data_IF_353317804819
#
_entry.id   IF_353317804819
#
_cell.length_a   1.000
_cell.length_b   1.000
_cell.length_c   1.000
_cell.angle_alpha   90.00
_cell.angle_beta   90.00
_cell.angle_gamma   90.00
#
_symmetry.space_group_name_H-M   'P 1'
#
loop_
_entity.id
_entity.type
_entity.pdbx_description
1 polymer ?
#
# COMPACT_ATOMS: atom_id res chain seq x y z
N UNK A 1 12.82 14.09 4.02
CA UNK A 1 12.34 12.91 3.60
C UNK A 1 11.28 13.12 2.63
N UNK A 2 11.40 12.85 1.50
CA UNK A 2 10.55 12.85 0.08
C UNK A 2 9.33 11.86 0.19
N UNK A 3 9.50 11.19 1.63
CA UNK A 3 8.08 10.33 1.78
C UNK A 3 7.67 10.52 3.10
N UNK A 4 6.53 10.61 3.33
CA UNK A 4 5.21 11.20 4.40
C UNK A 4 4.45 10.34 4.68
N UNK A 5 3.78 9.86 5.24
CA UNK A 5 2.67 9.34 5.58
C UNK A 5 1.80 9.54 6.59
N UNK A 6 0.69 9.45 6.76
CA UNK A 6 -0.59 9.35 7.95
C UNK A 6 -1.43 7.59 8.34
N UNK A 7 -2.04 7.05 8.76
CA UNK A 7 -2.15 6.13 9.56
C UNK A 7 -3.62 6.54 10.01
N UNK A 8 -4.82 6.23 9.68
CA UNK A 8 -6.64 5.98 10.47
C UNK A 8 -6.41 5.01 11.41
N UNK A 9 -5.93 5.26 12.25
CA UNK A 9 -5.99 3.81 12.83
C UNK A 9 -7.63 2.98 12.85
N UNK A 10 -8.72 3.92 12.88
CA UNK A 10 -9.96 3.64 13.02
C UNK A 10 -10.41 2.73 11.96
N UNK A 11 -10.15 3.89 10.69
CA UNK A 11 -10.48 3.34 9.26
C UNK A 11 -9.65 2.25 8.77
N UNK A 12 -8.16 1.71 9.66
CA UNK A 12 -7.76 0.47 9.26
C UNK A 12 -7.26 1.47 7.78
N UNK A 13 -6.69 2.50 8.04
CA UNK A 13 -6.04 2.77 6.68
C UNK A 13 -4.59 3.76 6.61
N UNK A 14 -3.68 3.78 5.84
CA UNK A 14 -2.54 4.36 5.37
C UNK A 14 -2.49 5.52 4.34
N UNK A 15 -2.52 6.70 4.32
CA UNK A 15 -1.95 7.36 3.32
C UNK A 15 -0.29 8.19 2.96
N UNK A 16 0.26 7.31 2.40
CA UNK A 16 1.31 7.37 2.04
C UNK A 16 1.21 8.98 0.46
N UNK A 17 2.28 9.65 0.58
CA UNK A 17 2.49 10.86 -0.17
C UNK A 17 4.32 10.51 -0.16
N UNK A 18 4.63 10.38 -1.66
CA UNK A 18 5.95 10.61 -2.18
C UNK A 18 6.48 11.46 -3.33
N UNK A 19 6.81 12.67 -3.13
CA UNK A 19 7.15 14.07 -3.55
C UNK A 19 8.83 14.31 -3.76
N UNK A 20 9.24 14.90 -4.99
CA UNK A 20 10.49 15.28 -5.62
C UNK A 20 11.09 13.96 -5.73
N UNK A 21 12.38 13.84 -5.57
CA UNK A 21 13.52 12.78 -5.73
C UNK A 21 13.57 11.58 -4.72
N UNK A 22 12.37 10.79 -5.21
CA UNK A 22 12.44 9.50 -4.17
C UNK A 22 13.36 8.48 -4.53
N UNK A 23 14.35 8.41 -3.36
CA UNK A 23 15.06 6.85 -3.39
C UNK A 23 14.72 5.53 -2.90
N UNK A 24 15.56 4.49 -3.54
CA UNK A 24 15.32 3.51 -2.77
C UNK A 24 15.34 3.25 -1.12
N UNK A 25 16.82 3.85 -1.11
CA UNK A 25 16.77 3.90 0.64
C UNK A 25 15.40 4.36 1.41
N UNK A 26 15.45 5.47 0.96
CA UNK A 26 13.84 6.00 1.67
C UNK A 26 13.07 5.61 1.34
N UNK A 27 12.76 4.27 0.73
CA UNK A 27 11.66 3.63 0.37
C UNK A 27 11.55 2.48 1.38
N UNK A 28 13.03 2.03 1.33
CA UNK A 28 13.21 1.26 2.94
C UNK A 28 12.85 1.64 4.27
N UNK A 29 13.62 2.85 4.27
CA UNK A 29 13.32 3.52 5.34
C UNK A 29 12.02 3.67 6.05
N UNK A 30 10.78 3.95 5.05
CA UNK A 30 9.61 4.32 5.35
C UNK A 30 8.97 2.89 5.96
N UNK A 31 9.49 1.92 5.06
CA UNK A 31 8.81 0.32 5.60
C UNK A 31 9.88 0.15 6.68
N UNK A 32 10.68 0.41 7.01
CA UNK A 32 11.28 0.02 8.22
C UNK A 32 10.90 0.99 9.79
N UNK A 33 10.35 2.39 9.33
CA UNK A 33 9.06 2.83 10.15
C UNK A 33 8.24 2.67 10.39
N UNK A 34 7.54 2.17 9.12
CA UNK A 34 6.49 1.43 9.03
C UNK A 34 5.79 0.43 10.48
N UNK A 35 7.07 -0.70 10.18
CA UNK A 35 7.05 -1.69 11.12
C UNK A 35 7.40 -1.93 12.84
N UNK A 36 7.29 -0.65 13.24
CA UNK A 36 8.14 -0.20 14.41
C UNK A 36 6.75 1.03 14.96
N UNK A 37 5.76 1.15 14.31
CA UNK A 37 4.63 2.21 14.80
C UNK A 37 3.80 1.33 15.68
N UNK A 38 3.27 1.92 16.68
CA UNK A 38 2.98 1.21 17.86
C UNK A 38 1.45 1.18 17.33
N UNK A 39 0.89 0.15 17.74
CA UNK A 39 -0.46 0.12 17.33
C UNK A 39 -0.77 -0.30 16.25
N UNK A 40 -0.30 -0.85 15.32
CA UNK A 40 -0.44 -1.18 13.48
C UNK A 40 -1.58 -1.91 13.29
N UNK A 41 -2.19 -1.50 12.54
CA UNK A 41 -3.66 -2.73 12.52
C UNK A 41 -2.95 -3.46 11.59
N UNK A 42 -3.97 -5.26 12.23
CA UNK A 42 -3.48 -6.08 11.44
C UNK A 42 -3.95 -6.07 10.13
N UNK A 43 -4.23 -5.44 9.32
CA UNK A 43 -5.43 -4.98 8.09
C UNK A 43 -5.01 -3.94 7.89
N UNK A 44 -4.28 -2.98 6.81
CA UNK A 44 -4.54 -1.76 6.68
C UNK A 44 -4.45 -1.72 4.91
N UNK A 45 -5.45 -0.99 4.30
CA UNK A 45 -5.81 -0.25 3.09
C UNK A 45 -4.99 0.72 2.82
N UNK A 46 -4.60 0.52 1.58
CA UNK A 46 -3.43 1.76 0.99
C UNK A 46 -3.46 2.65 0.52
N UNK A 47 -3.42 4.18 0.09
CA UNK A 47 -3.47 5.13 -0.80
C UNK A 47 -2.10 5.65 -0.88
N UNK A 48 -1.66 5.68 -1.77
CA UNK A 48 -0.19 5.80 -2.01
C UNK A 48 0.07 6.92 -3.18
N UNK A 49 0.29 8.29 -3.10
CA UNK A 49 0.49 9.87 -3.88
C UNK A 49 1.80 9.90 -4.11
N UNK A 50 1.50 9.06 -5.62
CA UNK A 50 2.81 9.61 -6.30
C UNK A 50 2.65 11.03 -7.32
N UNK A 51 1.62 11.69 -7.24
CA UNK A 51 1.80 12.71 -8.04
C UNK A 51 2.42 14.02 -8.50
N UNK A 52 3.31 13.97 -6.95
CA UNK A 52 4.62 14.71 -6.57
C UNK A 52 5.96 14.51 -7.38
N UNK A 53 5.72 13.05 -7.30
CA UNK A 53 7.04 12.25 -7.20
C UNK A 53 7.64 12.41 -8.98
N UNK A 54 9.21 13.53 -8.66
CA UNK A 54 10.26 13.90 -9.80
C UNK A 54 10.83 12.71 -10.36
N UNK A 55 11.06 11.57 -9.32
CA UNK A 55 11.90 10.31 -9.36
C UNK A 55 11.52 9.82 -10.64
N UNK A 56 12.62 9.03 -11.50
CA UNK A 56 12.20 7.77 -12.03
C UNK A 56 13.23 6.96 -11.95
N UNK A 57 11.81 5.38 -11.38
CA UNK A 57 12.86 4.34 -10.95
C UNK A 57 12.97 3.84 -11.72
N UNK A 58 13.89 2.78 -11.97
CA UNK A 58 14.28 1.79 -12.26
C UNK A 58 13.13 0.16 -12.38
N UNK A 59 13.48 -0.38 -13.12
CA UNK A 59 12.69 -1.51 -13.44
C UNK A 59 13.01 -2.52 -11.79
N UNK A 60 14.67 -2.39 -12.00
CA UNK A 60 15.43 -3.05 -10.70
C UNK A 60 14.50 -2.36 -9.45
N UNK A 61 14.79 -1.14 -9.31
CA UNK A 61 14.52 -0.42 -8.37
C UNK A 61 12.98 -1.06 -8.01
N UNK A 62 12.00 -0.92 -8.75
CA UNK A 62 10.80 -0.79 -8.71
C UNK A 62 10.70 -2.66 -7.98
N UNK A 63 11.06 -3.74 -8.65
CA UNK A 63 11.28 -4.74 -7.95
C UNK A 63 11.80 -4.52 -6.71
N UNK A 64 13.04 -4.11 -6.30
CA UNK A 64 13.32 -4.26 -4.95
C UNK A 64 12.55 -3.42 -3.78
N UNK A 65 11.90 -1.91 -4.09
CA UNK A 65 10.42 -1.85 -3.52
C UNK A 65 9.98 -3.33 -3.21
N UNK A 66 9.18 -3.82 -4.70
CA UNK A 66 8.55 -4.75 -3.86
C UNK A 66 8.74 -5.99 -2.92
N UNK A 67 9.96 -6.36 -3.28
CA UNK A 67 10.94 -7.40 -2.25
C UNK A 67 11.05 -6.78 -0.88
N UNK A 68 10.73 -5.22 -1.00
CA UNK A 68 10.79 -5.22 0.63
C UNK A 68 9.22 -5.25 1.25
N UNK A 69 8.45 -5.35 0.64
CA UNK A 69 7.02 -5.74 0.93
C UNK A 69 7.12 -7.38 1.29
N UNK A 70 7.51 -7.78 0.74
CA UNK A 70 7.71 -9.11 0.37
C UNK A 70 8.55 -9.76 1.98
N UNK A 71 9.19 -8.76 2.55
CA UNK A 71 10.61 -8.94 3.97
C UNK A 71 9.49 -8.33 4.52
N UNK A 72 8.58 -8.20 4.71
CA UNK A 72 7.64 -7.40 6.08
C UNK A 72 7.33 -8.50 6.93
N UNK A 73 6.89 -8.44 8.36
CA UNK A 73 6.46 -9.30 9.21
C UNK A 73 5.61 -9.50 8.50
N UNK A 74 4.99 -11.13 8.87
CA UNK A 74 3.53 -11.83 8.75
C UNK A 74 2.61 -11.10 9.50
N UNK A 75 2.74 -10.44 10.50
CA UNK A 75 1.73 -9.77 11.34
C UNK A 75 1.04 -8.45 10.82
N UNK A 76 1.69 -8.09 9.64
CA UNK A 76 0.63 -6.91 8.66
C UNK A 76 0.62 -7.66 7.82
N UNK A 77 -0.81 -7.57 7.18
CA UNK A 77 -1.66 -7.97 6.19
C UNK A 77 -2.07 -6.61 5.16
N UNK A 78 -1.98 -6.07 4.46
CA UNK A 78 -2.31 -5.14 3.30
C UNK A 78 -3.60 -5.63 2.50
N UNK A 79 -4.34 -4.88 2.88
CA UNK A 79 -5.70 -4.75 2.02
C UNK A 79 -5.61 -4.19 0.68
N UNK A 80 -6.68 -3.28 0.06
CA UNK A 80 -6.50 -2.74 -1.19
C UNK A 80 -5.68 -1.66 -1.33
N UNK A 81 -4.65 -1.67 -2.25
CA UNK A 81 -3.72 -0.32 -2.58
C UNK A 81 -4.37 0.35 -3.96
N UNK A 82 -4.24 1.71 -3.80
CA UNK A 82 -4.38 2.36 -4.43
C UNK A 82 -3.19 3.43 -4.64
N UNK A 83 -2.99 3.18 -5.83
CA UNK A 83 -1.49 3.92 -6.49
C UNK A 83 -2.18 5.14 -7.45
N UNK A 84 -1.26 6.52 -6.72
CA UNK A 84 -2.23 7.57 -7.72
C UNK A 84 -1.01 8.44 -8.72
N UNK A 85 -1.12 8.06 -9.89
CA UNK A 85 0.23 8.92 -10.42
C UNK A 85 -0.63 9.28 -11.58
N UNK A 86 -0.10 10.70 -11.94
CA UNK A 86 -0.77 11.97 -13.65
C UNK A 86 0.68 11.30 -14.76
N UNK A 87 1.86 11.47 -14.00
CA UNK A 87 2.99 11.30 -15.11
C UNK A 87 2.64 10.04 -15.73
N UNK A 88 2.87 9.93 -17.17
CA UNK A 88 2.55 8.75 -17.83
C UNK A 88 3.74 7.78 -17.36
N UNK A 89 4.97 7.76 -17.05
CA UNK A 89 5.95 7.38 -16.78
C UNK A 89 5.98 6.52 -15.48
N UNK A 90 5.37 7.84 -14.76
CA UNK A 90 5.13 6.76 -13.24
C UNK A 90 3.73 6.27 -13.07
N UNK A 91 3.06 6.53 -13.85
CA UNK A 91 1.28 5.42 -14.46
C UNK A 91 1.98 4.28 -14.91
N UNK A 92 2.50 3.94 -15.48
CA UNK A 92 3.43 3.25 -16.01
C UNK A 92 4.34 2.07 -15.25
N UNK A 93 5.12 2.77 -14.41
CA UNK A 93 6.51 2.24 -13.27
C UNK A 93 4.55 1.77 -12.43
N UNK A 94 3.71 2.22 -11.96
CA UNK A 94 2.88 2.02 -10.73
C UNK A 94 2.10 0.88 -11.06
N UNK A 95 1.91 0.28 -12.51
CA UNK A 95 1.05 -0.81 -12.83
C UNK A 95 2.53 -1.82 -12.81
N UNK A 96 3.63 -1.68 -13.46
CA UNK A 96 4.75 -2.92 -13.22
C UNK A 96 4.76 -3.52 -11.71
N UNK A 97 5.29 -2.26 -10.90
CA UNK A 97 5.22 -2.99 -9.27
C UNK A 97 3.76 -3.39 -8.94
N UNK A 98 2.57 -3.29 -9.47
CA UNK A 98 1.68 -4.24 -9.27
C UNK A 98 1.34 -5.09 -9.09
N UNK A 99 2.17 -5.84 -10.42
CA UNK A 99 2.64 -7.38 -10.48
C UNK A 99 3.44 -7.38 -9.57
N UNK A 100 4.61 -6.74 -8.96
CA UNK A 100 5.32 -7.31 -8.42
C UNK A 100 5.16 -7.92 -6.97
N UNK A 101 3.94 -6.97 -6.22
CA UNK A 101 3.40 -6.60 -5.45
C UNK A 101 1.76 -7.53 -5.12
N UNK A 102 1.57 -7.90 -6.44
CA UNK A 102 0.10 -8.41 -6.33
C UNK A 102 -0.17 -9.54 -4.78
N UNK A 103 0.61 -10.15 -4.88
CA UNK A 103 0.47 -11.43 -3.41
C UNK A 103 0.12 -11.12 -1.81
N UNK A 104 0.35 -9.76 -1.77
CA UNK A 104 1.10 -8.96 -0.78
C UNK A 104 -0.22 -7.88 -0.88
N UNK A 105 -1.01 -8.00 -1.43
CA UNK A 105 -2.37 -7.08 -1.32
C UNK A 105 -3.76 -7.81 -1.53
N UNK A 106 -5.10 -7.51 -0.90
CA UNK A 106 -6.36 -8.19 -0.95
C UNK A 106 -6.72 -7.59 -2.61
N UNK A 107 -6.24 -6.21 -3.51
CA UNK A 107 -6.25 -5.89 -4.49
C UNK A 107 -5.33 -4.67 -4.67
N UNK A 108 -4.78 -4.25 -6.16
CA UNK A 108 -4.05 -3.22 -5.96
C UNK A 108 -4.10 -2.81 -7.54
N UNK A 109 -4.16 -1.54 -7.29
CA UNK A 109 -4.45 -0.74 -8.85
C UNK A 109 -3.72 0.53 -8.75
N UNK A 110 -3.69 1.25 -10.17
CA UNK A 110 -3.58 2.36 -10.25
C UNK A 110 -3.87 3.29 -11.17
N UNK A 111 -4.38 4.54 -10.60
CA UNK A 111 -5.61 5.51 -11.03
C UNK A 111 -4.49 7.08 -11.35
N UNK A 112 -5.02 7.17 -12.53
CA UNK A 112 -4.64 9.33 -12.67
C UNK A 112 -5.53 10.00 -11.88
N UNK A 113 -6.39 10.27 -11.15
CA UNK A 113 -7.31 10.38 -10.27
C UNK A 113 -7.50 10.49 -8.74
N UNK A 114 -6.86 11.26 -7.83
CA UNK A 114 -7.36 10.59 -6.39
C UNK A 114 -8.65 10.51 -6.38
N UNK A 115 -9.69 11.17 -6.27
CA UNK A 115 -10.60 10.68 -5.85
C UNK A 115 -11.74 9.39 -6.63
N UNK A 116 -10.89 9.13 -7.86
CA UNK A 116 -11.38 7.49 -8.17
C UNK A 116 -10.61 6.68 -7.21
N UNK A 117 -9.06 6.83 -7.48
CA UNK A 117 -8.35 5.92 -6.35
C UNK A 117 -9.04 5.49 -4.40
N UNK A 118 -9.91 6.86 -4.54
CA UNK A 118 -10.46 7.14 -3.37
C UNK A 118 -11.57 6.13 -2.78
N UNK A 119 -12.41 6.34 -3.88
CA UNK A 119 -13.54 5.81 -3.99
C UNK A 119 -13.74 4.34 -4.55
N UNK A 120 -12.67 4.27 -5.42
CA UNK A 120 -12.27 2.02 -5.44
C UNK A 120 -12.04 2.21 -4.13
N UNK A 121 -11.07 2.38 -3.31
CA UNK A 121 -10.50 1.93 -2.07
C UNK A 121 -11.91 1.69 -0.84
N UNK A 122 -12.60 3.32 -0.81
CA UNK A 122 -13.86 3.04 0.09
C UNK A 122 -14.77 1.58 -0.11
N UNK A 123 -14.99 1.63 -1.54
CA UNK A 123 -15.51 0.30 -2.17
C UNK A 123 -14.81 -0.93 -1.89
N UNK A 124 -13.81 -1.31 -1.48
CA UNK A 124 -12.96 -2.38 -1.32
C UNK A 124 -12.86 -2.62 0.21
N UNK A 125 -12.80 -1.26 0.83
CA UNK A 125 -12.65 -1.64 2.80
C UNK A 125 -13.93 -2.03 3.00
N UNK A 126 -15.32 -1.64 2.53
CA UNK A 126 -16.83 -1.81 2.65
C UNK A 126 -16.50 -3.58 2.68
N UNK A 127 -16.25 -4.07 1.42
CA UNK A 127 -16.32 -5.29 1.35
C UNK A 127 -15.82 -6.56 2.32
N UNK A 128 -14.30 -5.40 3.04
CA UNK A 128 -13.37 -6.56 3.50
C UNK A 128 -13.76 -6.49 4.90
N UNK A 129 -14.68 -5.28 5.28
CA UNK A 129 -15.52 -5.16 6.62
C UNK A 129 -16.58 -5.89 6.43
N UNK A 130 -17.47 -6.29 5.56
CA UNK A 130 -18.39 -7.00 5.72
C UNK A 130 -18.38 -8.34 5.82
N UNK A 131 -17.12 -9.21 5.47
CA UNK A 131 -16.37 -10.25 4.92
C UNK A 131 -16.13 -10.89 6.60
N UNK A 132 -15.25 -9.81 7.16
CA UNK A 132 -14.97 -10.02 8.37
C UNK A 132 -16.04 -9.95 9.76
N UNK A 133 -16.97 -9.49 9.15
CA UNK A 133 -18.60 -9.50 10.01
C UNK A 133 -19.19 -10.70 9.78
N UNK A 134 -19.01 -11.23 8.81
CA UNK A 134 -19.34 -12.32 8.88
C UNK A 134 -19.17 -13.95 8.29
N UNK A 135 -17.63 -13.67 9.43
CA UNK A 135 -16.80 -14.81 9.63
C UNK A 135 -17.38 -15.17 11.12
N UNK A 136 -18.03 -16.42 11.68
CA UNK A 136 -18.30 -16.59 12.78
C UNK A 136 -17.01 -17.16 13.61
N UNK A 137 -16.23 -17.78 12.79
CA UNK A 137 -15.20 -17.47 13.64
C UNK A 137 -13.64 -17.68 12.63
N UNK A 138 -12.76 -16.37 13.00
CA UNK A 138 -11.85 -16.74 11.70
C UNK A 138 -11.12 -17.74 11.32
N UNK A 139 -10.63 -18.03 10.18
CA UNK A 139 -9.93 -19.50 9.44
C UNK A 139 -8.67 -19.99 10.18
N UNK A 140 -8.53 -19.57 11.44
CA UNK A 140 -7.47 -19.81 12.09
C UNK A 140 -7.79 -20.73 13.91
N UNK A 141 -8.91 -21.08 13.31
CA UNK A 141 -9.56 -20.85 15.28
C UNK A 141 -9.92 -22.70 15.13
N UNK A 142 -8.88 -23.54 14.31
CA UNK A 142 -8.84 -24.86 13.94
C UNK A 142 -7.82 -25.45 14.25
N UNK A 143 -6.94 -24.56 15.19
CA UNK A 143 -5.12 -25.08 15.39
C UNK A 143 -4.93 -24.69 16.96
N UNK A 144 -6.16 -24.75 18.04
CA UNK A 144 -6.13 -25.25 19.77
C UNK A 144 -6.91 -26.28 19.87
#
# INVERSE_FOLDING_TARGET
MPITYQIDRRAAFIRTRCFGNVTLEEVRDHFRQLVKEPDLPQFLDVFLDLRDMASSPSAGQIREAGNTIARLPPAVRFGACAIVAQRDAIYGISRMFSVFVEPFFTAISAFRSASEAETWLRAHHSKEMAAAATSPKGPWADFL
#
